data_IF_168830940998
#
_entry.id   IF_168830940998
#
_cell.length_a   1.000
_cell.length_b   1.000
_cell.length_c   1.000
_cell.angle_alpha   90.00
_cell.angle_beta   90.00
_cell.angle_gamma   90.00
#
_symmetry.space_group_name_H-M   'P 1'
#
loop_
_entity.id
_entity.type
_entity.pdbx_description
1 polymer ?
#
# COMPACT_ATOMS: atom_id res chain seq x y z
N UNK A 1 8.29 19.92 8.00
CA UNK A 1 7.17 18.92 6.39
C UNK A 1 7.76 18.53 5.02
N UNK A 2 8.56 19.66 4.90
CA UNK A 2 9.33 19.28 3.52
C UNK A 2 10.17 17.90 3.68
N UNK A 3 10.84 17.64 4.68
CA UNK A 3 11.25 16.13 4.75
C UNK A 3 10.65 15.51 4.34
N UNK A 4 9.35 15.35 5.00
CA UNK A 4 8.30 14.04 4.92
C UNK A 4 7.73 13.49 3.68
N UNK A 5 7.36 15.13 3.16
CA UNK A 5 7.42 14.65 1.49
C UNK A 5 8.10 14.22 0.63
N UNK A 6 9.24 14.50 0.97
CA UNK A 6 10.58 13.53 0.15
C UNK A 6 10.40 12.46 0.52
N UNK A 7 10.43 11.99 1.84
CA UNK A 7 10.32 10.50 2.36
C UNK A 7 9.16 9.85 1.44
N UNK A 8 8.00 10.37 1.77
CA UNK A 8 6.85 9.92 0.93
C UNK A 8 7.17 9.29 -0.37
N UNK A 9 8.30 10.15 -1.09
CA UNK A 9 8.85 9.93 -2.76
C UNK A 9 9.40 8.56 -2.50
N UNK A 10 10.87 9.00 -1.64
CA UNK A 10 12.20 8.28 -2.29
C UNK A 10 12.52 7.58 -0.69
N UNK A 11 12.04 8.12 0.60
CA UNK A 11 12.66 7.89 1.72
C UNK A 11 12.83 6.56 2.21
N UNK A 12 11.81 5.61 1.64
CA UNK A 12 11.72 3.87 2.14
C UNK A 12 13.07 3.13 2.02
N UNK A 13 13.49 3.57 0.93
CA UNK A 13 14.46 2.45 -0.37
C UNK A 13 16.03 3.13 0.22
N UNK A 14 16.99 2.36 1.24
CA UNK A 14 18.62 2.84 1.05
C UNK A 14 19.27 3.80 0.11
N UNK A 15 18.90 2.98 -1.13
CA UNK A 15 19.52 3.92 -2.22
C UNK A 15 18.74 5.38 -2.70
N UNK A 16 18.14 5.53 -1.75
CA UNK A 16 17.94 7.25 -1.79
C UNK A 16 18.86 7.92 -1.76
N UNK A 17 19.85 7.89 -0.99
CA UNK A 17 21.23 8.67 -0.32
C UNK A 17 22.25 8.73 -1.69
N UNK A 18 21.68 7.97 -2.80
CA UNK A 18 22.60 7.69 -3.84
C UNK A 18 22.46 9.11 -5.08
N UNK A 19 21.15 9.89 -4.43
CA UNK A 19 20.25 10.70 -5.25
C UNK A 19 20.42 10.38 -6.73
N UNK A 20 20.92 9.26 -7.23
CA UNK A 20 20.55 9.18 -8.67
C UNK A 20 20.06 8.31 -8.97
N UNK A 21 19.12 8.38 -10.14
CA UNK A 21 18.26 7.55 -10.77
C UNK A 21 17.73 6.34 -9.85
N UNK A 22 16.99 7.33 -8.49
CA UNK A 22 16.05 6.64 -7.45
C UNK A 22 14.57 5.61 -8.19
N UNK A 23 13.95 6.31 -9.30
CA UNK A 23 12.79 5.92 -9.61
C UNK A 23 13.04 4.60 -10.75
N UNK A 24 14.28 4.59 -10.96
CA UNK A 24 14.86 3.22 -12.43
C UNK A 24 15.68 2.02 -11.18
N UNK A 25 16.18 2.73 -10.54
CA UNK A 25 16.75 1.41 -9.64
C UNK A 25 15.31 0.52 -8.33
N UNK A 26 14.51 1.98 -8.30
CA UNK A 26 13.32 0.63 -7.61
C UNK A 26 12.44 -0.13 -8.77
N UNK A 27 12.63 0.75 -9.95
CA UNK A 27 12.19 -0.24 -10.71
C UNK A 27 12.04 -1.59 -11.14
N UNK A 28 14.04 -1.86 -10.98
CA UNK A 28 14.61 -2.99 -11.20
C UNK A 28 14.54 -4.06 -10.09
N UNK A 29 14.30 -2.97 -8.76
CA UNK A 29 14.13 -3.93 -7.47
C UNK A 29 12.66 -4.55 -7.75
N UNK A 30 11.44 -3.84 -7.86
CA UNK A 30 10.48 -4.46 -8.05
C UNK A 30 10.48 -5.40 -9.57
N UNK A 31 11.11 -5.33 -10.25
CA UNK A 31 11.27 -6.59 -11.07
C UNK A 31 11.74 -7.73 -10.98
N UNK A 32 13.40 -7.29 -9.78
CA UNK A 32 13.98 -8.49 -8.99
C UNK A 32 12.96 -9.33 -8.14
N UNK A 33 12.15 -8.38 -7.20
CA UNK A 33 11.28 -9.14 -6.19
C UNK A 33 10.21 -10.08 -6.89
N UNK A 34 9.89 -9.83 -8.17
CA UNK A 34 8.95 -10.29 -9.18
C UNK A 34 9.87 -11.99 -9.75
N UNK A 35 10.96 -11.53 -10.16
CA UNK A 35 11.74 -12.64 -10.95
C UNK A 35 12.15 -13.72 -9.69
N UNK A 36 12.94 -13.38 -8.57
CA UNK A 36 13.24 -14.22 -7.54
C UNK A 36 12.30 -14.62 -6.45
N UNK A 37 11.46 -13.43 -5.43
CA UNK A 37 10.78 -13.99 -4.51
C UNK A 37 9.50 -14.23 -5.00
N UNK A 38 8.76 -14.08 -5.58
CA UNK A 38 7.56 -14.40 -6.58
C UNK A 38 8.00 -15.63 -7.48
N UNK A 39 8.31 -15.80 -8.55
CA UNK A 39 8.84 -16.91 -9.49
C UNK A 39 9.19 -17.95 -8.70
N UNK A 40 10.94 -17.61 -8.39
CA UNK A 40 11.70 -18.83 -8.08
C UNK A 40 11.04 -19.50 -6.85
N UNK A 41 10.68 -18.35 -5.52
CA UNK A 41 10.24 -19.01 -4.45
C UNK A 41 9.25 -19.89 -4.26
N UNK A 42 8.27 -19.10 -5.08
CA UNK A 42 7.06 -19.94 -5.31
C UNK A 42 6.87 -21.05 -6.18
N UNK A 43 8.00 -21.51 -6.78
CA UNK A 43 8.04 -22.21 -8.21
C UNK A 43 7.21 -22.25 -9.46
N UNK A 44 7.04 -20.87 -9.45
CA UNK A 44 6.00 -20.24 -10.85
C UNK A 44 7.15 -20.52 -12.28
N UNK A 45 6.72 -21.05 -13.03
CA UNK A 45 6.63 -20.81 -14.39
C UNK A 45 7.28 -19.31 -15.14
N UNK A 46 8.48 -19.19 -15.75
CA UNK A 46 8.71 -18.20 -16.11
C UNK A 46 7.81 -17.31 -17.28
N UNK A 47 7.42 -17.87 -17.67
CA UNK A 47 6.41 -17.87 -18.80
C UNK A 47 4.73 -17.14 -18.35
N UNK A 48 4.47 -17.12 -16.78
CA UNK A 48 3.79 -16.39 -16.10
C UNK A 48 4.43 -15.10 -16.02
N UNK A 49 5.46 -14.31 -15.92
CA UNK A 49 6.36 -13.32 -15.51
C UNK A 49 5.35 -12.24 -15.89
N UNK A 50 5.20 -12.01 -17.16
CA UNK A 50 4.54 -11.34 -18.34
C UNK A 50 3.27 -10.81 -17.34
N UNK A 51 1.94 -11.94 -17.06
CA UNK A 51 1.03 -11.65 -16.44
C UNK A 51 1.22 -11.12 -15.39
N UNK A 52 2.49 -11.74 -14.03
CA UNK A 52 2.51 -10.81 -12.81
C UNK A 52 2.55 -9.65 -13.12
N UNK A 53 3.76 -9.22 -13.89
CA UNK A 53 3.82 -7.57 -14.12
C UNK A 53 2.34 -7.11 -14.25
N UNK A 54 1.62 -7.14 -15.72
CA UNK A 54 0.42 -7.07 -15.70
C UNK A 54 -0.39 -6.47 -15.07
N UNK A 55 -0.76 -7.95 -13.74
CA UNK A 55 -1.19 -7.70 -12.48
C UNK A 55 -1.13 -6.70 -11.63
N UNK A 56 0.27 -6.56 -11.48
CA UNK A 56 1.22 -5.40 -10.47
C UNK A 56 1.01 -4.66 -11.12
N UNK A 57 0.85 -3.79 -12.47
CA UNK A 57 0.71 -2.75 -13.17
C UNK A 57 -0.96 -2.12 -13.26
N UNK A 58 -1.68 -3.35 -13.15
CA UNK A 58 -2.94 -2.70 -13.10
C UNK A 58 -3.75 -2.77 -11.46
N UNK A 59 -3.26 -3.18 -10.37
CA UNK A 59 -3.51 -3.14 -9.49
C UNK A 59 -2.69 -1.76 -9.02
N UNK A 60 -1.60 -1.80 -9.33
CA UNK A 60 -1.02 -0.27 -8.92
C UNK A 60 -1.34 0.92 -9.67
N UNK A 61 -1.81 0.85 -10.38
CA UNK A 61 -2.73 2.61 -11.09
C UNK A 61 -4.08 2.37 -10.42
N UNK A 62 -4.72 1.18 -9.80
CA UNK A 62 -5.84 1.64 -9.17
C UNK A 62 -5.76 1.81 -7.64
N UNK A 63 -4.44 1.41 -6.92
CA UNK A 63 -4.54 1.21 -5.32
C UNK A 63 -4.64 2.60 -5.15
N UNK A 64 -5.31 2.96 -3.65
CA UNK A 64 -5.92 1.68 -3.21
C UNK A 64 -7.60 1.38 -3.57
N UNK A 65 -7.97 0.18 -3.93
CA UNK A 65 -9.18 -0.18 -4.38
C UNK A 65 -9.26 -1.83 -4.25
N UNK A 66 -10.51 -2.22 -4.37
CA UNK A 66 -11.34 -3.45 -4.10
C UNK A 66 -10.82 -4.39 -5.26
N UNK A 67 -10.21 -5.09 -5.18
CA UNK A 67 -9.79 -6.13 -6.45
C UNK A 67 -10.71 -6.57 -7.31
N UNK A 68 -11.49 -5.93 -8.47
CA UNK A 68 -12.43 -6.61 -9.33
C UNK A 68 -11.17 -8.37 -9.86
N UNK A 69 -11.67 -8.97 -8.95
CA UNK A 69 -11.29 -10.62 -9.63
C UNK A 69 -11.04 -10.78 -10.58
N UNK A 70 -12.52 -10.47 -11.37
CA UNK A 70 -13.03 -11.25 -12.26
C UNK A 70 -12.40 -10.51 -13.74
N UNK A 71 -12.73 -9.13 -13.46
CA UNK A 71 -12.28 -7.95 -14.36
C UNK A 71 -10.57 -8.99 -14.66
N UNK A 72 -9.67 -9.00 -13.30
CA UNK A 72 -8.52 -9.02 -13.44
C UNK A 72 -8.01 -10.52 -14.57
N UNK A 73 -9.01 -11.28 -13.82
CA UNK A 73 -8.70 -12.81 -14.50
C UNK A 73 -9.38 -12.81 -16.14
N UNK A 74 -9.53 -11.27 -16.41
CA UNK A 74 -9.91 -11.39 -17.72
C UNK A 74 -8.73 -10.96 -18.66
N UNK A 75 -8.41 -10.16 -17.91
CA UNK A 75 -6.61 -8.89 -18.43
C UNK A 75 -5.75 -9.73 -18.59
N UNK A 76 -5.23 -10.89 -17.70
CA UNK A 76 -4.24 -11.30 -17.36
C UNK A 76 -4.27 -12.79 -18.23
N UNK A 77 -5.75 -13.41 -18.51
CA UNK A 77 -5.95 -14.49 -19.39
C UNK A 77 -5.62 -15.57 -18.34
N UNK A 78 -6.34 -15.32 -16.88
CA UNK A 78 -6.28 -16.59 -15.91
C UNK A 78 -7.35 -16.93 -14.94
N UNK A 79 -7.68 -18.02 -14.44
CA UNK A 79 -8.42 -18.11 -13.71
C UNK A 79 -8.33 -16.89 -12.15
N UNK A 80 -9.64 -16.85 -12.06
CA UNK A 80 -9.83 -16.02 -10.52
C UNK A 80 -9.33 -16.82 -9.26
N UNK A 81 -9.35 -17.35 -9.48
CA UNK A 81 -8.12 -18.59 -8.31
C UNK A 81 -6.94 -18.12 -8.45
N UNK A 82 -5.93 -18.43 -9.41
CA UNK A 82 -4.94 -17.77 -10.03
C UNK A 82 -4.81 -16.25 -9.79
N UNK A 83 -6.11 -15.17 -10.38
CA UNK A 83 -5.12 -13.82 -9.47
C UNK A 83 -5.68 -13.51 -8.11
N UNK A 84 -5.78 -14.65 -7.22
CA UNK A 84 -5.52 -14.13 -6.11
C UNK A 84 -4.73 -14.77 -5.15
N UNK A 85 -4.01 -16.05 -5.48
CA UNK A 85 -2.78 -16.55 -5.54
C UNK A 85 -1.78 -15.43 -5.75
N UNK A 86 -2.09 -14.95 -7.36
CA UNK A 86 -0.97 -13.81 -7.70
C UNK A 86 -0.73 -12.59 -6.80
N UNK A 87 -1.87 -12.25 -6.42
CA UNK A 87 -2.19 -11.34 -5.40
C UNK A 87 -1.68 -11.01 -3.76
N UNK A 88 -1.47 -12.40 -3.52
CA UNK A 88 -1.44 -12.96 -2.11
C UNK A 88 0.76 -13.21 -2.71
N UNK A 89 0.67 -13.66 -3.67
CA UNK A 89 2.47 -13.69 -3.55
C UNK A 89 3.16 -11.96 -3.81
N UNK A 90 2.25 -11.41 -4.29
CA UNK A 90 2.53 -10.14 -4.66
C UNK A 90 2.47 -9.54 -3.04
N UNK A 91 1.73 -9.65 -2.35
CA UNK A 91 2.34 -9.00 -0.95
C UNK A 91 2.77 -10.24 -0.26
N UNK A 92 3.20 -11.26 -0.01
CA UNK A 92 4.32 -11.93 0.57
C UNK A 92 6.07 -11.27 -0.13
N UNK A 93 5.86 -10.76 -1.21
CA UNK A 93 7.39 -10.28 -2.31
C UNK A 93 6.93 -8.85 -1.46
N UNK A 94 6.03 -8.03 -0.64
CA UNK A 94 6.04 -7.17 0.03
C UNK A 94 6.10 -5.84 -1.28
N UNK A 95 5.92 -6.10 -2.31
CA UNK A 95 4.60 -5.08 -3.34
C UNK A 95 3.50 -4.56 -3.08
N UNK A 96 2.54 -5.58 -2.33
CA UNK A 96 1.26 -5.33 -2.30
C UNK A 96 0.85 -5.18 -1.16
N UNK A 97 -0.43 -4.58 -0.34
CA UNK A 97 -0.95 -4.96 0.82
C UNK A 97 -2.65 -5.64 0.61
N UNK A 98 -2.95 -6.19 1.20
CA UNK A 98 -4.41 -6.71 1.68
C UNK A 98 -4.58 -5.98 2.80
N UNK A 99 -5.75 -4.92 2.92
CA UNK A 99 -6.48 -5.21 3.83
C UNK A 99 -8.05 -6.00 4.04
N UNK A 100 -8.55 -6.24 4.89
CA UNK A 100 -9.86 -7.53 5.43
C UNK A 100 -10.41 -7.30 6.20
N UNK A 101 -11.71 -6.81 6.18
CA UNK A 101 -12.34 -6.75 7.03
C UNK A 101 -11.86 -8.05 8.91
N UNK A 102 -12.46 -7.48 9.80
CA UNK A 102 -12.24 -8.00 11.18
C UNK A 102 -12.90 -9.83 10.80
N UNK A 103 -11.89 -10.66 11.54
CA UNK A 103 -12.09 -11.97 10.84
C UNK A 103 -12.00 -12.83 9.75
N UNK A 104 -11.66 -11.84 8.37
CA UNK A 104 -11.03 -11.79 7.38
C UNK A 104 -9.64 -12.35 6.99
N UNK A 105 -9.07 -13.15 6.11
CA UNK A 105 -8.12 -13.43 5.67
C UNK A 105 -7.95 -13.90 4.42
N UNK A 106 -7.17 -14.50 3.85
CA UNK A 106 -6.82 -15.04 2.64
C UNK A 106 -7.38 -16.45 3.16
N UNK A 107 -8.13 -17.40 1.71
CA UNK A 107 -8.05 -16.63 1.08
C UNK A 107 -9.18 -16.03 0.11
N UNK A 108 -10.09 -15.54 1.10
CA UNK A 108 -10.91 -14.25 1.31
C UNK A 108 -10.47 -13.24 -0.28
N UNK A 109 -11.54 -12.72 -0.65
CA UNK A 109 -11.37 -11.57 -1.38
C UNK A 109 -10.67 -10.15 -0.21
N UNK A 110 -9.77 -9.73 -0.32
CA UNK A 110 -8.90 -8.64 0.58
C UNK A 110 -10.58 -7.09 -0.12
N UNK A 111 -11.27 -6.82 1.10
CA UNK A 111 -11.61 -5.34 1.06
C UNK A 111 -10.85 -4.39 0.24
N UNK A 112 -9.69 -4.41 0.19
CA UNK A 112 -8.81 -2.98 -0.25
C UNK A 112 -7.52 -3.32 -0.46
N UNK A 113 -6.83 -3.46 -1.61
CA UNK A 113 -5.53 -3.39 -1.80
C UNK A 113 -4.55 -2.37 -1.91
N UNK A 114 -3.82 -2.22 -1.20
CA UNK A 114 -2.86 -1.25 -1.64
C UNK A 114 -1.57 -1.53 -1.70
N UNK A 115 -0.26 -0.31 -2.28
CA UNK A 115 1.07 -0.43 -2.36
C UNK A 115 1.71 -1.07 -1.20
N UNK A 116 2.85 -1.70 -1.11
CA UNK A 116 3.23 -2.24 0.05
C UNK A 116 4.14 -0.78 0.80
N UNK A 117 4.40 0.03 -0.09
CA UNK A 117 5.00 1.80 0.48
C UNK A 117 4.73 2.41 -0.57
N UNK A 118 4.63 3.46 0.01
CA UNK A 118 4.28 4.55 -0.58
C UNK A 118 5.45 5.17 -2.26
N UNK A 119 6.36 4.64 -2.08
CA UNK A 119 7.37 5.05 -3.02
C UNK A 119 7.24 4.23 -4.41
N UNK A 120 6.83 2.96 -4.10
CA UNK A 120 6.94 1.77 -5.19
C UNK A 120 5.76 2.30 -6.14
N UNK A 121 4.64 3.44 -6.16
CA UNK A 121 3.74 4.08 -6.63
C UNK A 121 4.34 5.13 -7.72
N UNK A 122 5.52 6.24 -7.46
CA UNK A 122 6.02 6.50 -8.62
C UNK A 122 6.96 6.07 -9.75
N UNK A 123 7.35 5.45 -9.80
CA UNK A 123 7.81 4.71 -11.04
C UNK A 123 7.16 4.25 -11.90
N UNK A 124 5.73 3.41 -11.53
CA UNK A 124 4.73 3.23 -12.24
C UNK A 124 4.38 4.00 -13.02
N UNK A 125 3.98 5.29 -12.28
CA UNK A 125 2.76 6.53 -12.86
C UNK A 125 3.25 7.89 -12.21
N UNK A 126 4.73 8.39 -12.65
CA UNK A 126 5.50 8.96 -11.87
C UNK A 126 4.22 10.53 -12.04
N UNK A 127 3.53 10.59 -13.12
CA UNK A 127 2.89 12.04 -13.49
C UNK A 127 1.62 11.87 -12.71
N UNK A 128 0.79 11.12 -12.40
CA UNK A 128 -0.29 10.99 -11.94
C UNK A 128 -0.34 10.19 -10.73
N UNK A 129 0.52 10.22 -9.77
CA UNK A 129 0.19 9.93 -8.15
C UNK A 129 -1.11 10.10 -7.30
N UNK A 130 -2.11 9.28 -6.98
CA UNK A 130 -3.00 10.05 -6.12
C UNK A 130 -2.23 10.23 -5.06
N UNK A 131 -1.83 11.00 -4.20
CA UNK A 131 -1.47 11.74 -3.18
C UNK A 131 -2.22 11.60 -1.27
N UNK A 132 -3.82 11.29 -2.12
CA UNK A 132 -4.35 10.23 -1.14
C UNK A 132 -3.54 8.59 -0.53
N UNK A 133 -3.68 8.32 -1.99
CA UNK A 133 -3.35 6.98 -1.91
C UNK A 133 -1.92 6.74 -1.20
N UNK A 134 -0.95 7.81 -1.26
CA UNK A 134 0.71 7.90 -1.02
C UNK A 134 0.13 7.83 0.78
N UNK A 135 -0.57 8.47 1.30
CA UNK A 135 -0.79 8.86 2.59
C UNK A 135 -1.15 7.43 3.37
N UNK A 136 -2.35 7.11 2.97
CA UNK A 136 -2.89 5.48 3.31
C UNK A 136 -2.12 4.81 3.19
N UNK A 137 -0.88 4.33 2.20
CA UNK A 137 -0.01 3.23 1.86
C UNK A 137 1.15 3.62 2.68
N UNK A 138 1.64 4.82 3.25
CA UNK A 138 2.38 5.34 3.85
C UNK A 138 1.77 4.72 5.45
N UNK A 139 0.42 5.20 5.97
CA UNK A 139 0.05 4.57 6.85
C UNK A 139 -0.24 3.35 7.40
N UNK A 140 -0.48 2.35 6.71
CA UNK A 140 -0.48 0.86 6.19
C UNK A 140 1.02 0.53 6.62
N UNK A 141 1.82 0.82 5.87
CA UNK A 141 3.26 0.63 5.98
C UNK A 141 3.96 0.48 7.54
N UNK A 142 4.17 1.98 7.87
CA UNK A 142 4.34 1.79 9.35
C UNK A 142 3.59 1.44 10.31
N UNK A 143 2.49 0.91 10.40
CA UNK A 143 1.83 0.07 11.19
C UNK A 143 1.80 -1.01 11.38
N UNK A 144 1.98 -1.53 10.31
CA UNK A 144 1.78 -3.68 9.77
C UNK A 144 2.95 -4.13 10.75
N UNK A 145 4.28 -3.92 11.26
CA UNK A 145 5.08 -4.60 11.99
C UNK A 145 4.30 -4.85 13.00
N UNK A 146 4.15 -4.44 14.02
CA UNK A 146 3.90 -4.45 15.35
C UNK A 146 1.66 -3.99 15.72
N UNK A 147 1.63 -4.04 14.60
CA UNK A 147 -0.69 -3.97 14.87
C UNK A 147 -0.86 -5.15 13.71
N UNK A 148 -2.16 -5.34 14.09
CA UNK A 148 -3.27 -5.39 13.31
C UNK A 148 -3.58 -4.56 12.57
N UNK A 149 -4.37 -4.54 11.39
CA UNK A 149 -4.74 -3.69 10.46
C UNK A 149 -5.94 -4.29 9.39
N UNK A 150 -7.66 -3.57 10.19
CA UNK A 150 -8.45 -4.07 9.22
C UNK A 150 -9.13 -2.73 8.89
N UNK A 151 -10.41 -3.39 7.86
CA UNK A 151 -11.06 -2.35 7.20
C UNK A 151 -11.98 -1.24 8.18
N UNK A 152 -11.61 -0.13 8.36
CA UNK A 152 -12.27 0.64 9.23
C UNK A 152 -13.44 0.60 9.27
N UNK A 153 -14.70 1.09 10.31
CA UNK A 153 -15.67 1.13 10.47
C UNK A 153 -15.67 2.86 10.49
N UNK A 154 -17.57 2.91 10.07
CA UNK A 154 -17.88 4.33 10.14
C UNK A 154 -16.98 5.55 9.38
N UNK A 155 -16.76 5.27 8.49
CA UNK A 155 -16.08 6.26 7.53
C UNK A 155 -14.52 6.21 8.27
N UNK A 156 -13.94 4.98 8.80
CA UNK A 156 -12.11 5.35 9.03
C UNK A 156 -11.75 4.90 7.25
N UNK A 157 -10.72 4.75 6.98
CA UNK A 157 -9.85 3.74 6.45
C UNK A 157 -9.69 2.05 7.17
N UNK A 158 -8.83 2.79 8.21
CA UNK A 158 -8.28 1.57 9.10
C UNK A 158 -9.15 1.52 10.55
N UNK A 159 -8.91 0.34 10.55
CA UNK A 159 -9.57 -0.03 12.42
C UNK A 159 -8.08 -0.77 12.53
N UNK A 160 -7.03 0.14 14.17
CA UNK A 160 -5.76 -0.66 14.01
C UNK A 160 -6.20 -1.32 15.83
N UNK A 161 -5.40 -2.49 15.51
CA UNK A 161 -6.29 -3.39 16.83
C UNK A 161 -7.71 -3.57 17.89
N UNK A 162 -7.87 -3.91 16.56
CA UNK A 162 -9.50 -3.79 16.94
C UNK A 162 -10.27 -2.74 17.33
N UNK A 163 -9.42 -1.88 18.22
CA UNK A 163 -10.06 -0.47 18.32
C UNK A 163 -10.20 0.57 18.27
N UNK A 164 -9.07 0.80 17.57
CA UNK A 164 -8.88 2.50 17.00
C UNK A 164 -9.20 2.85 15.28
N UNK A 165 -10.18 3.36 15.27
CA UNK A 165 -10.35 3.89 13.50
C UNK A 165 -9.78 4.99 13.37
N UNK A 166 -9.07 4.79 12.44
CA UNK A 166 -7.89 6.06 11.91
C UNK A 166 -8.73 6.15 10.41
N UNK A 167 -8.78 7.83 10.43
CA UNK A 167 -8.98 8.27 9.33
C UNK A 167 -7.68 9.38 8.67
N UNK A 168 -7.05 9.00 7.06
CA UNK A 168 -6.41 9.58 6.73
C UNK A 168 -7.06 10.65 6.37
N UNK A 169 -6.23 11.67 6.22
CA UNK A 169 -7.10 13.23 5.76
C UNK A 169 -5.25 14.22 5.42
N UNK A 170 -5.50 15.17 4.25
CA UNK A 170 -4.68 16.04 4.03
C UNK A 170 -4.60 17.27 5.08
N UNK A 171 -5.56 17.43 5.53
CA UNK A 171 -5.57 18.94 6.16
C UNK A 171 -6.92 18.79 6.94
N UNK A 172 -7.40 19.75 7.97
CA UNK A 172 -8.61 19.44 9.18
C UNK A 172 -9.10 20.61 8.25
N UNK A 173 -10.39 19.82 7.57
CA UNK A 173 -11.23 20.37 7.39
C UNK A 173 -12.58 19.74 8.00
N UNK A 174 -11.98 18.93 9.45
CA UNK A 174 -13.06 17.75 9.67
C UNK A 174 -13.45 18.02 10.82
N UNK A 175 -15.24 17.68 10.89
CA UNK A 175 -15.74 18.15 12.36
C UNK A 175 -15.22 16.96 13.50
N UNK A 176 -14.70 16.93 14.82
CA UNK A 176 -14.45 16.43 15.30
C UNK A 176 -15.28 15.25 16.06
N UNK A 177 -14.97 14.21 15.23
CA UNK A 177 -15.71 12.84 15.60
C UNK A 177 -14.97 12.03 16.58
N UNK A 178 -15.50 11.90 17.91
CA UNK A 178 -14.59 11.66 18.92
C UNK A 178 -14.83 9.99 18.90
N UNK A 179 -14.91 9.23 17.86
CA UNK A 179 -15.05 8.15 17.85
C UNK A 179 -14.05 7.22 16.59
N UNK A 180 -13.15 8.45 16.38
CA UNK A 180 -12.37 8.46 15.35
C UNK A 180 -11.01 9.06 15.47
N UNK A 181 -9.79 8.78 14.89
CA UNK A 181 -8.77 9.27 14.91
C UNK A 181 -8.58 9.50 13.63
N UNK A 182 -7.56 10.78 13.51
CA UNK A 182 -7.09 11.31 12.22
C UNK A 182 -6.03 11.48 11.88
N UNK A 183 -4.73 10.85 11.47
CA UNK A 183 -4.29 10.85 10.71
C UNK A 183 -3.86 12.30 9.90
N UNK A 184 -3.04 13.21 9.94
CA UNK A 184 -3.73 14.38 9.19
C UNK A 184 -2.16 14.62 8.72
N UNK A 185 -1.78 14.97 7.18
CA UNK A 185 -0.61 15.37 6.53
C UNK A 185 -0.04 16.86 6.43
N UNK A 186 -1.11 17.80 6.63
CA UNK A 186 -0.78 19.32 6.52
C UNK A 186 -0.57 19.95 7.96
N UNK A 187 -0.01 19.09 9.14
CA UNK A 187 0.02 19.14 10.57
C UNK A 187 1.04 19.27 11.47
N UNK A 188 1.50 20.43 11.76
CA UNK A 188 3.43 20.01 12.61
C UNK A 188 3.02 19.60 14.01
N UNK A 189 1.65 19.82 14.38
CA UNK A 189 1.55 19.69 16.42
C UNK A 189 0.03 19.04 16.35
N UNK A 190 -0.18 17.92 16.70
CA UNK A 190 -1.58 17.12 16.94
C UNK A 190 -2.54 17.75 18.50
N UNK A 191 -3.92 17.91 18.06
CA UNK A 191 -4.86 17.66 19.12
C UNK A 191 -5.64 17.47 18.89
N UNK A 192 -6.18 16.69 20.94
CA UNK A 192 -7.09 15.80 21.05
C UNK A 192 -6.97 14.22 20.20
N UNK A 193 -7.70 14.11 19.23
CA UNK A 193 -7.75 12.98 18.47
C UNK A 193 -7.23 12.99 17.10
N UNK A 194 -6.50 14.12 16.74
CA UNK A 194 -5.94 14.49 15.70
C UNK A 194 -4.13 14.43 15.65
N UNK A 195 -3.73 13.25 15.01
CA UNK A 195 -2.22 13.10 15.42
C UNK A 195 -1.42 13.41 13.40
N UNK A 196 -0.26 14.05 13.96
CA UNK A 196 -0.01 14.17 12.36
C UNK A 196 0.80 12.84 11.43
N UNK A 197 0.17 13.33 10.70
CA UNK A 197 0.68 12.05 9.77
C UNK A 197 2.45 11.11 9.95
N UNK A 198 3.23 12.64 9.80
CA UNK A 198 4.51 12.40 9.73
C UNK A 198 5.30 11.43 11.09
N UNK A 199 4.37 11.35 12.08
CA UNK A 199 4.31 10.81 13.42
C UNK A 199 4.89 9.44 13.64
N UNK A 200 3.96 8.46 12.90
CA UNK A 200 3.89 7.45 12.23
C UNK A 200 5.03 6.76 11.66
N UNK A 201 6.01 7.68 11.00
CA UNK A 201 7.21 6.99 10.45
C UNK A 201 8.30 7.10 11.55
N UNK A 202 7.51 7.01 12.95
CA UNK A 202 8.86 6.30 14.18
C UNK A 202 8.27 5.36 14.63
N UNK A 203 7.00 4.53 14.30
CA UNK A 203 7.04 3.44 14.66
C UNK A 203 7.34 1.91 13.91
N UNK A 204 8.31 2.18 13.13
CA UNK A 204 8.50 1.11 12.87
C UNK A 204 9.95 0.37 13.64
#
# INVERSE_FOLDING_TARGET
MAYFQDYLHHGFYPFFLEKRNFSENLLKTMNMMLEVDVLYIKQIEQSYLPKLRKLLYLLAISAPCTPNVSQLSKEIETSRATVMNYIKYLTDARLMNMLYPVGESFPKKPSTVYMYNSNLMYPIRPMEVNVQAVRESFFYNQLLKDNTLNEGMKNAHFLVNGKYNFRIEESMKVKNNPDLYYAVDKVEVGEENMIPLWLFGFLY
#
